data_IF_269893162360
#
_entry.id   IF_269893162360
#
_cell.length_a   1.000
_cell.length_b   1.000
_cell.length_c   1.000
_cell.angle_alpha   90.00
_cell.angle_beta   90.00
_cell.angle_gamma   90.00
#
_symmetry.space_group_name_H-M   'P 1'
#
loop_
_entity.id
_entity.type
_entity.pdbx_description
1 polymer ?
#
# COMPACT_ATOMS: atom_id res chain seq x y z
N UNK A 1 33.12 -43.50 11.06
CA UNK A 1 33.03 -42.31 10.66
C UNK A 1 31.93 -41.49 9.73
N UNK A 2 31.33 -42.45 8.37
CA UNK A 2 31.05 -41.97 7.57
C UNK A 2 29.42 -41.23 8.24
N UNK A 3 28.94 -41.87 8.95
CA UNK A 3 27.74 -41.07 9.64
C UNK A 3 27.94 -39.79 9.91
N UNK A 4 29.19 -39.57 10.82
CA UNK A 4 29.57 -38.41 11.24
C UNK A 4 29.80 -37.04 9.64
N UNK A 5 30.07 -37.72 8.96
CA UNK A 5 30.36 -36.69 7.60
C UNK A 5 29.38 -36.92 6.83
N UNK A 6 28.16 -37.77 7.28
CA UNK A 6 27.02 -37.46 5.89
C UNK A 6 26.07 -36.34 6.99
N UNK A 7 26.48 -36.46 8.55
CA UNK A 7 25.28 -35.50 9.17
C UNK A 7 26.01 -34.14 9.05
N UNK A 8 27.32 -33.73 9.12
CA UNK A 8 28.20 -32.32 9.13
C UNK A 8 28.13 -31.83 7.22
N UNK A 9 28.03 -32.56 6.46
CA UNK A 9 27.58 -32.10 4.81
C UNK A 9 26.11 -31.85 5.02
N UNK A 10 25.28 -32.67 5.88
CA UNK A 10 23.38 -32.34 6.07
C UNK A 10 23.99 -30.88 6.62
N UNK A 11 24.26 -30.47 7.77
CA UNK A 11 24.29 -29.45 8.42
C UNK A 11 25.38 -28.21 7.53
N UNK A 12 25.93 -28.43 6.94
CA UNK A 12 26.64 -27.16 5.92
C UNK A 12 25.62 -26.99 5.05
N UNK A 13 25.00 -27.76 4.36
CA UNK A 13 24.07 -27.82 3.20
C UNK A 13 22.84 -26.65 4.08
N UNK A 14 21.98 -27.33 4.78
CA UNK A 14 21.34 -26.45 5.29
C UNK A 14 21.41 -25.15 5.67
N UNK A 15 22.79 -24.96 6.86
CA UNK A 15 23.14 -23.96 6.75
C UNK A 15 23.57 -22.75 5.51
N UNK A 16 23.92 -23.72 4.67
CA UNK A 16 24.20 -22.75 3.39
C UNK A 16 22.76 -21.94 2.82
N UNK A 17 21.60 -23.02 2.64
CA UNK A 17 20.24 -22.63 2.50
C UNK A 17 19.97 -21.21 3.34
N UNK A 18 20.14 -21.97 4.07
CA UNK A 18 19.64 -20.63 5.64
C UNK A 18 20.17 -19.16 4.80
N UNK A 19 21.70 -19.64 4.97
CA UNK A 19 22.51 -18.25 4.40
C UNK A 19 21.69 -17.29 3.06
N UNK A 20 21.41 -18.85 2.41
CA UNK A 20 21.26 -17.91 0.58
C UNK A 20 19.82 -17.09 0.90
N UNK A 21 19.11 -17.38 1.45
CA UNK A 21 17.64 -17.32 1.83
C UNK A 21 17.72 -16.07 2.47
N UNK A 22 18.48 -15.77 3.61
CA UNK A 22 18.48 -14.45 4.14
C UNK A 22 19.27 -13.57 3.06
N UNK A 23 20.39 -13.74 2.63
CA UNK A 23 20.54 -12.78 1.24
C UNK A 23 19.76 -12.25 0.08
N UNK A 24 18.69 -13.29 -0.30
CA UNK A 24 17.76 -13.52 -1.26
C UNK A 24 16.80 -12.22 -0.47
N UNK A 25 16.30 -12.91 0.33
CA UNK A 25 15.72 -12.23 1.23
C UNK A 25 15.78 -10.45 1.60
N UNK A 26 17.04 -10.11 2.03
CA UNK A 26 17.49 -9.28 2.17
C UNK A 26 17.48 -8.06 0.69
N UNK A 27 18.09 -8.70 -0.29
CA UNK A 27 18.42 -7.94 -1.20
C UNK A 27 16.28 -7.68 -2.24
N UNK A 28 15.71 -8.65 -2.23
CA UNK A 28 14.31 -8.37 -2.59
C UNK A 28 13.94 -7.17 -1.90
N UNK A 29 13.81 -7.07 -0.48
CA UNK A 29 13.46 -5.87 0.25
C UNK A 29 14.14 -4.50 0.26
N UNK A 30 15.48 -4.32 0.18
CA UNK A 30 16.10 -3.72 -0.49
C UNK A 30 15.40 -2.84 -1.73
N UNK A 31 15.51 -3.44 -2.42
CA UNK A 31 14.45 -3.12 -4.30
C UNK A 31 13.65 -2.55 -3.73
N UNK A 32 12.57 -3.51 -2.85
CA UNK A 32 11.11 -3.25 -2.83
C UNK A 32 11.16 -1.68 -2.19
N UNK A 33 11.87 -1.60 -1.05
CA UNK A 33 12.18 0.12 -0.38
C UNK A 33 12.04 1.06 -1.53
N UNK A 34 13.56 0.72 -2.10
CA UNK A 34 13.90 1.41 -2.65
C UNK A 34 12.98 1.91 -4.26
N UNK A 35 12.06 0.92 -4.82
CA UNK A 35 10.95 1.05 -5.79
C UNK A 35 9.75 1.81 -5.00
N UNK A 36 9.19 1.44 -3.70
CA UNK A 36 8.14 1.96 -3.10
C UNK A 36 8.86 3.48 -2.98
N UNK A 37 9.71 3.78 -2.28
CA UNK A 37 10.24 5.44 -1.56
C UNK A 37 10.46 6.38 -2.92
N UNK A 38 10.79 5.76 -4.40
CA UNK A 38 11.21 6.71 -5.73
C UNK A 38 10.69 6.16 -6.93
N UNK A 39 9.64 5.22 -6.99
CA UNK A 39 8.81 5.23 -7.83
C UNK A 39 7.13 5.43 -7.05
N UNK A 40 7.20 4.62 -6.28
CA UNK A 40 5.49 4.72 -6.04
C UNK A 40 4.89 5.83 -5.18
N UNK A 41 5.88 6.15 -4.16
CA UNK A 41 5.56 7.33 -2.88
C UNK A 41 5.06 8.75 -4.40
N UNK A 42 6.48 9.01 -5.17
CA UNK A 42 6.09 10.48 -6.05
C UNK A 42 4.45 10.18 -6.73
N UNK A 43 4.31 8.86 -7.30
CA UNK A 43 3.09 8.37 -7.54
C UNK A 43 1.56 9.07 -6.78
N UNK A 44 1.83 8.38 -5.91
CA UNK A 44 0.91 8.49 -4.50
C UNK A 44 0.75 9.69 -4.17
N UNK A 45 1.89 10.72 -4.01
CA UNK A 45 1.87 11.94 -3.70
C UNK A 45 1.02 12.85 -4.93
N UNK A 46 1.64 12.72 -6.04
CA UNK A 46 0.78 13.23 -7.58
C UNK A 46 -0.73 13.30 -7.39
N UNK A 47 -1.61 11.75 -6.70
CA UNK A 47 -2.93 11.83 -6.74
C UNK A 47 -3.49 12.71 -5.90
N UNK A 48 -2.90 13.70 -4.89
CA UNK A 48 -3.46 14.91 -4.44
C UNK A 48 -2.62 16.59 -4.62
N UNK A 49 -2.39 16.22 -5.79
CA UNK A 49 -2.03 17.30 -6.09
C UNK A 49 -3.07 18.04 -7.73
N UNK A 50 -2.80 19.10 -8.11
CA UNK A 50 -3.46 19.42 -9.40
C UNK A 50 -2.72 18.89 -10.75
N UNK A 51 -3.28 19.44 -11.47
CA UNK A 51 -3.05 18.45 -12.75
C UNK A 51 -1.40 19.26 -13.58
N UNK A 52 -1.54 20.38 -13.42
CA UNK A 52 -0.09 20.78 -13.32
C UNK A 52 1.60 19.93 -12.68
N UNK A 53 1.35 19.82 -10.93
CA UNK A 53 1.70 19.38 -10.39
C UNK A 53 1.93 18.17 -10.38
N UNK A 54 0.90 17.35 -10.47
CA UNK A 54 1.13 15.76 -10.68
C UNK A 54 1.79 15.22 -12.09
N UNK A 55 1.71 16.37 -12.94
CA UNK A 55 2.45 16.25 -14.34
C UNK A 55 4.30 16.20 -13.88
N UNK A 56 4.30 17.24 -12.40
CA UNK A 56 5.28 17.52 -12.32
C UNK A 56 6.23 16.27 -11.85
N UNK A 57 5.29 15.68 -10.87
CA UNK A 57 5.54 14.47 -9.87
C UNK A 57 5.98 13.58 -11.24
N UNK A 58 5.03 13.10 -11.71
CA UNK A 58 4.88 11.81 -12.19
C UNK A 58 6.68 12.41 -13.41
N UNK A 59 6.56 13.11 -13.88
CA UNK A 59 8.25 13.52 -14.83
C UNK A 59 9.43 13.54 -14.24
N UNK A 60 9.33 13.88 -12.73
CA UNK A 60 10.57 13.32 -11.65
C UNK A 60 11.00 11.79 -12.20
N UNK A 61 9.66 10.84 -12.22
CA UNK A 61 10.34 9.64 -11.86
C UNK A 61 10.28 9.14 -13.17
N UNK A 62 10.26 9.68 -14.67
CA UNK A 62 10.16 9.00 -15.86
C UNK A 62 9.88 10.71 -16.39
N UNK A 63 11.10 11.23 -17.42
CA UNK A 63 11.26 12.35 -17.73
C UNK A 63 10.03 12.64 -19.31
N UNK A 64 9.89 11.37 -19.71
CA UNK A 64 9.04 11.33 -20.80
C UNK A 64 7.60 10.74 -20.46
N UNK A 65 7.24 10.68 -19.25
CA UNK A 65 6.21 10.57 -18.52
C UNK A 65 4.95 10.91 -18.96
N UNK A 66 3.54 10.31 -19.64
CA UNK A 66 2.50 10.68 -20.17
C UNK A 66 1.63 10.74 -19.92
N UNK A 67 0.68 11.36 -19.09
CA UNK A 67 -0.34 11.40 -18.78
C UNK A 67 -1.33 11.02 -19.36
N UNK A 68 -2.29 10.20 -19.02
CA UNK A 68 -3.50 9.74 -20.56
C UNK A 68 -4.70 10.40 -20.30
N UNK A 69 -5.48 10.87 -19.30
CA UNK A 69 -6.44 11.06 -18.93
C UNK A 69 -6.71 12.33 -17.86
N UNK A 70 -5.18 12.71 -17.60
CA UNK A 70 -5.34 13.91 -16.36
C UNK A 70 -6.56 13.04 -15.05
N UNK A 71 -7.04 13.88 -14.11
CA UNK A 71 -8.03 12.89 -13.28
C UNK A 71 -8.69 12.87 -13.73
N UNK A 72 -9.34 11.45 -13.46
CA UNK A 72 -11.05 11.14 -13.51
C UNK A 72 -11.67 11.41 -12.31
N UNK A 73 -12.50 11.55 -11.85
CA UNK A 73 -12.95 12.10 -10.35
C UNK A 73 -14.38 11.08 -10.70
N UNK A 74 -14.67 10.82 -9.48
CA UNK A 74 -16.77 10.47 -8.98
C UNK A 74 -16.52 10.74 -7.81
N UNK A 75 -17.94 10.90 -8.03
CA UNK A 75 -18.62 10.67 -6.35
C UNK A 75 -18.36 9.20 -5.28
N UNK A 76 -17.22 9.58 -4.19
CA UNK A 76 -17.62 8.51 -3.92
C UNK A 76 -18.63 7.93 -2.63
N UNK A 77 -18.83 8.92 -2.41
CA UNK A 77 -19.85 9.33 -0.98
C UNK A 77 -20.35 10.80 -0.99
N UNK A 78 -21.92 10.76 -1.15
CA UNK A 78 -22.64 12.22 -1.21
C UNK A 78 -21.93 13.09 -1.68
N UNK A 79 -21.34 14.40 -1.59
CA UNK A 79 -20.28 14.87 -1.88
C UNK A 79 -19.07 14.97 -1.59
N UNK A 80 -18.56 13.67 -1.38
CA UNK A 80 -16.78 13.20 -1.85
C UNK A 80 -16.62 13.47 -3.36
N UNK A 81 -15.58 13.82 -3.57
CA UNK A 81 -15.36 13.26 -4.93
C UNK A 81 -13.52 12.26 -4.66
N UNK A 82 -13.74 11.17 -5.68
CA UNK A 82 -12.58 10.61 -5.01
C UNK A 82 -11.94 11.06 -6.66
N UNK A 83 -10.57 10.79 -6.50
CA UNK A 83 -9.94 11.47 -8.20
C UNK A 83 -8.85 9.57 -8.22
N UNK A 84 -8.66 9.75 -9.48
CA UNK A 84 -7.52 8.31 -10.02
C UNK A 84 -6.94 9.16 -11.28
N UNK A 85 -5.97 8.86 -11.35
CA UNK A 85 -4.94 9.42 -12.55
C UNK A 85 -4.13 8.04 -13.24
N UNK A 86 -3.63 8.26 -14.49
CA UNK A 86 -3.29 7.44 -15.13
C UNK A 86 -2.32 7.78 -15.82
N UNK A 87 -0.62 7.32 -16.15
CA UNK A 87 0.39 7.45 -16.37
C UNK A 87 0.81 6.47 -17.58
N UNK A 88 1.43 6.57 -18.19
CA UNK A 88 2.48 5.91 -18.89
C UNK A 88 3.81 6.33 -18.35
N UNK A 89 5.05 5.52 -18.45
CA UNK A 89 6.32 5.97 -17.83
C UNK A 89 6.88 5.02 -18.90
N UNK A 90 7.59 5.88 -20.14
CA UNK A 90 7.87 4.91 -21.40
C UNK A 90 9.56 4.31 -20.90
N UNK A 91 10.16 4.87 -20.01
CA UNK A 91 11.66 4.89 -19.67
C UNK A 91 11.89 3.57 -18.65
N UNK A 92 10.78 3.20 -18.07
CA UNK A 92 10.53 2.18 -16.89
C UNK A 92 9.65 1.27 -17.57
N UNK A 93 8.80 1.42 -18.82
CA UNK A 93 8.21 0.47 -19.12
C UNK A 93 6.73 -0.39 -18.46
N UNK A 94 6.05 1.21 -17.76
CA UNK A 94 5.58 1.06 -16.86
C UNK A 94 4.02 2.02 -17.32
N UNK A 95 2.65 1.38 -16.89
CA UNK A 95 1.62 2.28 -16.50
C UNK A 95 1.08 2.35 -15.25
N UNK A 96 0.91 3.54 -14.53
CA UNK A 96 0.28 3.77 -13.36
C UNK A 96 -1.05 3.70 -13.12
N UNK A 97 -1.70 3.28 -12.26
CA UNK A 97 -2.88 4.09 -11.65
C UNK A 97 -3.08 4.51 -10.51
N UNK A 98 -3.32 5.79 -9.93
CA UNK A 98 -3.05 6.22 -8.88
C UNK A 98 -3.95 6.92 -8.02
N UNK A 99 -4.38 6.24 -7.00
CA UNK A 99 -5.52 6.37 -6.39
C UNK A 99 -5.35 8.03 -5.14
N UNK A 100 -6.42 8.71 -5.29
CA UNK A 100 -5.95 9.69 -4.15
C UNK A 100 -7.28 9.08 -3.03
N UNK A 101 -6.46 9.33 -2.06
CA UNK A 101 -7.45 9.61 -0.56
C UNK A 101 -8.47 10.72 -0.39
N UNK A 102 -8.81 10.25 0.89
CA UNK A 102 -9.87 11.51 1.35
C UNK A 102 -8.68 12.60 1.81
N UNK A 103 -9.57 13.93 1.10
CA UNK A 103 -8.86 15.06 1.46
C UNK A 103 -8.83 15.37 3.11
N UNK A 104 -7.89 16.26 3.48
CA UNK A 104 -7.25 16.57 5.08
C UNK A 104 -7.97 17.81 6.10
N UNK A 105 -8.92 17.71 5.36
CA UNK A 105 -10.38 18.40 5.83
C UNK A 105 -11.35 17.79 6.41
N UNK A 106 -11.59 16.81 6.12
CA UNK A 106 -12.76 16.07 6.03
C UNK A 106 -12.49 14.26 6.86
N UNK A 107 -12.04 14.74 7.98
CA UNK A 107 -11.71 13.53 9.14
C UNK A 107 -12.98 12.69 9.42
N UNK A 108 -14.40 13.52 9.66
CA UNK A 108 -15.67 12.56 9.78
C UNK A 108 -16.15 12.01 8.83
N UNK A 109 -15.33 12.36 7.37
CA UNK A 109 -16.02 11.26 6.18
C UNK A 109 -14.82 10.00 6.57
N UNK A 110 -13.57 10.12 6.97
CA UNK A 110 -12.87 8.49 7.01
C UNK A 110 -13.68 7.64 8.00
N UNK A 111 -14.15 8.44 9.53
CA UNK A 111 -14.75 7.83 10.18
C UNK A 111 -16.04 7.00 9.72
N UNK A 112 -17.08 7.50 8.70
CA UNK A 112 -18.08 7.13 7.87
C UNK A 112 -17.32 6.08 7.02
N UNK A 113 -16.39 6.62 6.57
CA UNK A 113 -15.92 5.14 4.95
C UNK A 113 -15.44 4.47 6.15
N UNK A 114 -14.54 4.22 6.82
CA UNK A 114 -14.29 3.33 7.91
C UNK A 114 -15.48 2.64 8.81
N UNK A 115 -16.08 3.43 9.36
CA UNK A 115 -17.43 2.48 9.83
C UNK A 115 -18.22 1.30 8.59
N UNK A 116 -19.06 2.09 7.77
CA UNK A 116 -19.36 1.53 6.77
C UNK A 116 -18.86 0.24 5.66
N UNK A 117 -17.47 0.64 6.38
CA UNK A 117 -16.47 -0.43 6.17
C UNK A 117 -16.68 -1.86 6.46
N UNK A 118 -17.33 -1.85 7.67
CA UNK A 118 -17.34 -2.94 9.04
C UNK A 118 -17.91 -4.32 8.33
N UNK A 119 -19.45 -3.50 6.84
CA UNK A 119 -20.27 -4.06 6.50
C UNK A 119 -19.50 -4.67 4.92
N UNK A 120 -19.52 -6.05 5.33
CA UNK A 120 -18.69 -6.53 3.57
C UNK A 120 -19.87 -7.08 3.06
N UNK A 121 -19.21 -6.62 1.43
CA UNK A 121 -20.41 -7.27 0.19
C UNK A 121 -19.06 -8.13 -0.51
N UNK A 122 -19.68 -8.70 -1.02
CA UNK A 122 -19.16 -9.52 -2.15
C UNK A 122 -18.29 -9.57 -3.36
N UNK A 123 -17.11 -9.65 -3.66
CA UNK A 123 -16.54 -9.38 -4.33
C UNK A 123 -16.33 -10.41 -5.50
N UNK A 124 -16.54 -9.96 -6.84
CA UNK A 124 -16.48 -10.91 -8.07
C UNK A 124 -15.48 -11.64 -8.17
N UNK A 125 -13.70 -10.50 -7.68
CA UNK A 125 -12.96 -11.40 -7.63
C UNK A 125 -12.37 -12.11 -6.79
N UNK A 126 -13.13 -12.78 -5.83
CA UNK A 126 -12.77 -13.68 -4.70
C UNK A 126 -13.05 -13.02 -3.47
N UNK A 127 -13.84 -13.41 -2.25
CA UNK A 127 -14.18 -13.04 -0.87
C UNK A 127 -15.27 -11.94 -0.67
N UNK A 128 -14.83 -11.25 0.32
CA UNK A 128 -15.75 -9.98 0.49
C UNK A 128 -14.89 -8.90 0.70
N UNK A 129 -15.25 -7.75 0.74
CA UNK A 129 -14.17 -6.02 0.61
C UNK A 129 -15.47 -5.23 1.33
N UNK A 130 -14.83 -4.50 1.87
CA UNK A 130 -15.51 -3.63 2.47
C UNK A 130 -16.85 -2.64 1.68
N UNK A 131 -17.97 -2.53 2.04
CA UNK A 131 -19.11 -1.89 1.64
C UNK A 131 -18.68 -0.55 0.86
N UNK A 132 -18.29 -0.13 1.76
CA UNK A 132 -17.50 1.57 1.35
C UNK A 132 -16.65 1.37 -0.21
N UNK A 133 -15.58 0.67 0.19
CA UNK A 133 -14.25 0.42 -0.43
C UNK A 133 -15.09 0.47 -2.00
N UNK A 134 -15.28 -0.81 -1.86
CA UNK A 134 -16.68 -1.50 -3.00
C UNK A 134 -17.21 -0.36 -4.30
N UNK A 135 -18.40 0.55 -3.27
CA UNK A 135 -18.92 1.41 -3.72
C UNK A 135 -18.08 2.68 -4.40
N UNK A 136 -16.90 2.72 -4.00
CA UNK A 136 -16.27 4.08 -4.20
C UNK A 136 -15.29 4.12 -5.28
N UNK A 137 -15.30 2.29 -5.21
CA UNK A 137 -14.46 1.65 -6.52
C UNK A 137 -15.29 1.93 -7.74
N UNK A 138 -16.47 1.14 -7.51
CA UNK A 138 -17.32 0.68 -9.09
C UNK A 138 -17.62 2.38 -9.37
N UNK A 139 -17.81 3.24 -8.53
CA UNK A 139 -18.19 4.87 -8.83
C UNK A 139 -16.80 5.22 -9.88
N UNK A 140 -16.06 5.58 -9.82
CA UNK A 140 -14.47 5.76 -9.91
C UNK A 140 -14.23 4.70 -11.56
N UNK A 141 -14.33 3.67 -11.58
CA UNK A 141 -13.59 2.33 -12.22
C UNK A 141 -14.87 1.97 -12.82
N UNK A 142 -15.70 2.40 -13.27
CA UNK A 142 -16.53 1.98 -14.48
C UNK A 142 -16.27 2.63 -15.63
N UNK A 143 -15.79 3.96 -15.74
CA UNK A 143 -15.63 4.86 -16.57
C UNK A 143 -14.28 4.40 -17.43
N UNK A 144 -13.10 4.02 -16.04
CA UNK A 144 -11.90 3.65 -16.42
C UNK A 144 -11.43 2.56 -16.82
N UNK A 145 -12.18 1.38 -16.39
CA UNK A 145 -11.77 -0.34 -17.04
C UNK A 145 -12.01 0.04 -18.53
N UNK A 146 -13.14 0.45 -18.75
CA UNK A 146 -13.39 0.56 -20.38
C UNK A 146 -11.80 1.29 -20.98
N UNK A 147 -11.33 2.10 -20.67
CA UNK A 147 -10.10 2.73 -21.20
C UNK A 147 -9.37 2.07 -20.91
N UNK A 148 -8.73 1.95 -19.91
CA UNK A 148 -7.54 1.07 -19.61
C UNK A 148 -7.70 -0.31 -21.00
N UNK A 149 -8.65 -0.85 -20.14
CA UNK A 149 -8.38 -2.21 -21.09
C UNK A 149 -8.32 -1.95 -22.32
N UNK A 150 -8.92 -1.03 -23.25
CA UNK A 150 -8.47 -0.67 -24.53
C UNK A 150 -6.94 -0.68 -24.96
N UNK A 151 -6.91 0.55 -23.75
CA UNK A 151 -5.20 1.32 -23.92
C UNK A 151 -4.43 0.07 -24.02
N UNK A 152 -4.36 -1.14 -23.19
CA UNK A 152 -3.64 -2.09 -22.49
C UNK A 152 -3.29 -2.83 -23.53
N UNK A 153 -4.35 -3.45 -24.96
CA UNK A 153 -4.49 -3.83 -25.72
C UNK A 153 -3.57 -3.30 -26.85
N UNK A 154 -2.77 -2.31 -27.05
CA UNK A 154 -2.09 -1.40 -28.00
C UNK A 154 -0.69 -2.21 -27.58
N UNK A 155 -0.49 -2.63 -28.45
CA UNK A 155 1.04 -3.36 -29.00
C UNK A 155 2.51 -2.89 -28.26
N UNK A 156 2.03 -1.82 -28.43
CA UNK A 156 3.51 -0.82 -27.74
C UNK A 156 3.43 -1.15 -26.17
N UNK A 157 2.23 -1.26 -25.34
CA UNK A 157 2.07 -1.41 -24.22
C UNK A 157 2.21 -2.97 -23.67
N UNK A 158 1.74 -3.90 -24.75
CA UNK A 158 1.36 -5.21 -24.19
C UNK A 158 2.66 -5.90 -23.56
N UNK A 159 3.90 -5.60 -23.35
CA UNK A 159 4.71 -5.83 -22.28
C UNK A 159 4.97 -4.64 -21.28
N UNK A 160 4.42 -3.66 -20.94
CA UNK A 160 4.23 -2.88 -19.61
C UNK A 160 3.96 -3.93 -18.64
N UNK A 161 4.55 -3.26 -17.55
CA UNK A 161 4.70 -3.57 -15.95
C UNK A 161 3.12 -2.93 -15.59
N UNK A 162 1.97 -3.28 -14.72
CA UNK A 162 0.89 -2.36 -14.27
C UNK A 162 1.26 -1.87 -12.73
N UNK A 163 1.85 -0.73 -12.46
CA UNK A 163 1.85 -0.49 -11.53
C UNK A 163 0.52 0.85 -10.94
N UNK A 164 0.43 -0.22 -9.58
CA UNK A 164 -0.81 0.39 -9.09
C UNK A 164 -0.33 0.89 -7.53
N UNK A 165 -0.91 2.19 -7.15
CA UNK A 165 -0.80 2.90 -5.82
C UNK A 165 -1.78 3.57 -5.30
N UNK A 166 -1.55 3.76 -4.16
CA UNK A 166 -2.38 4.90 -3.44
C UNK A 166 -2.36 5.09 -2.08
N UNK A 167 -2.59 6.16 -1.53
CA UNK A 167 -2.46 6.46 0.21
C UNK A 167 -3.94 6.49 0.90
N UNK A 168 -3.84 5.97 1.95
CA UNK A 168 -5.11 6.30 2.70
C UNK A 168 -6.07 4.85 2.25
N UNK A 169 -7.57 5.70 1.78
CA UNK A 169 -8.85 5.30 0.68
C UNK A 169 -8.03 4.94 -0.90
N UNK A 170 -7.18 5.63 -1.08
CA UNK A 170 -6.36 5.63 -2.05
C UNK A 170 -5.54 4.18 -2.41
N UNK A 171 -5.48 3.60 -1.44
CA UNK A 171 -4.68 2.64 -0.78
C UNK A 171 -5.64 1.43 -1.23
N UNK A 172 -6.51 1.61 -0.34
CA UNK A 172 -7.97 0.07 -0.62
C UNK A 172 -8.27 0.14 -1.70
N UNK A 173 -8.36 1.52 -2.55
CA UNK A 173 -8.90 1.34 -3.85
C UNK A 173 -8.07 0.74 -5.42
N UNK A 174 -6.01 0.68 -4.44
CA UNK A 174 -5.48 0.33 -5.04
C UNK A 174 -5.70 -1.02 -5.17
N UNK A 175 -5.85 -1.69 -4.08
CA UNK A 175 -5.87 -3.21 -3.40
C UNK A 175 -6.91 -3.74 -4.73
N UNK A 176 -8.37 -3.40 -4.68
CA UNK A 176 -9.42 -3.37 -5.36
C UNK A 176 -9.12 -3.41 -6.61
N UNK A 177 -8.62 -2.56 -7.36
CA UNK A 177 -7.80 -2.47 -8.81
C UNK A 177 -6.89 -3.56 -8.90
N UNK A 178 -5.99 -3.69 -8.17
CA UNK A 178 -4.92 -4.68 -8.07
C UNK A 178 -6.10 -6.23 -8.61
N UNK A 179 -7.24 -6.38 -7.43
CA UNK A 179 -7.42 -7.56 -7.97
C UNK A 179 -8.06 -7.69 -9.06
N UNK A 180 -8.91 -6.57 -9.36
CA UNK A 180 -9.21 -6.41 -11.10
C UNK A 180 -8.60 -6.74 -11.84
N UNK A 181 -7.62 -5.96 -12.02
CA UNK A 181 -6.37 -6.23 -13.03
C UNK A 181 -5.62 -7.69 -12.98
N UNK A 182 -5.34 -8.47 -11.83
CA UNK A 182 -4.90 -9.59 -11.58
C UNK A 182 -5.91 -10.76 -12.61
N UNK A 183 -7.17 -10.18 -13.29
CA UNK A 183 -8.25 -11.32 -13.88
C UNK A 183 -7.55 -10.89 -15.21
N UNK A 184 -7.65 -9.31 -15.80
CA UNK A 184 -7.36 -9.24 -17.25
C UNK A 184 -5.79 -9.11 -17.55
N UNK A 185 -4.94 -8.99 -16.53
CA UNK A 185 -3.57 -8.75 -17.09
C UNK A 185 -2.84 -9.74 -16.50
N UNK A 186 -1.98 -10.39 -17.42
CA UNK A 186 -0.40 -10.87 -17.00
C UNK A 186 -0.44 -10.93 -15.16
N UNK A 187 -0.46 -12.03 -14.15
CA UNK A 187 -0.52 -11.75 -12.74
C UNK A 187 0.98 -11.00 -12.39
N UNK A 188 2.20 -11.92 -13.29
CA UNK A 188 3.48 -11.16 -13.05
C UNK A 188 3.77 -9.96 -13.48
N UNK A 189 2.84 -9.29 -14.32
CA UNK A 189 3.25 -7.94 -14.41
C UNK A 189 2.22 -6.84 -13.62
N UNK A 190 2.10 -7.37 -12.36
CA UNK A 190 1.38 -5.87 -11.66
C UNK A 190 2.06 -5.88 -10.41
N UNK A 191 2.33 -5.37 -10.08
CA UNK A 191 2.93 -4.36 -8.76
C UNK A 191 2.56 -3.34 -8.14
N UNK A 192 1.64 -3.32 -6.92
CA UNK A 192 0.99 -2.98 -5.95
C UNK A 192 1.94 -2.70 -4.89
N UNK A 193 1.52 -1.81 -4.70
CA UNK A 193 2.34 -0.26 -3.14
C UNK A 193 1.45 0.35 -2.61
N UNK A 194 0.81 0.21 -1.40
CA UNK A 194 0.18 1.17 -0.61
C UNK A 194 0.40 1.73 0.65
N UNK A 195 0.43 2.87 0.91
CA UNK A 195 0.64 3.58 1.76
C UNK A 195 -0.43 3.73 2.63
N UNK A 196 -0.28 3.66 3.85
CA UNK A 196 -1.05 3.80 5.20
C UNK A 196 -2.64 3.39 4.80
N UNK A 197 -2.39 2.66 3.87
CA UNK A 197 -4.30 1.28 3.28
C UNK A 197 -4.43 1.06 4.41
N UNK A 198 -5.96 0.92 4.60
CA UNK A 198 -7.12 0.11 5.85
C UNK A 198 -6.65 -1.21 5.35
N UNK A 199 -7.34 -2.43 6.15
CA UNK A 199 -7.49 -3.58 5.60
C UNK A 199 -8.50 -3.53 4.79
N UNK A 200 -8.97 -4.29 3.47
CA UNK A 200 -9.72 -4.45 2.33
C UNK A 200 -11.06 -5.42 2.22
N UNK A 201 -10.51 -6.08 2.89
CA UNK A 201 -11.25 -7.69 2.51
C UNK A 201 -11.00 -8.27 3.47
N UNK A 202 -11.82 -10.01 3.30
CA UNK A 202 -12.02 -10.87 4.20
C UNK A 202 -10.59 -11.89 4.06
N UNK A 203 -10.28 -12.85 4.58
CA UNK A 203 -9.11 -14.00 4.50
C UNK A 203 -9.50 -13.95 2.91
N UNK A 204 -10.44 -14.60 2.63
CA UNK A 204 -10.76 -15.27 0.78
C UNK A 204 -10.64 -14.01 0.11
N UNK A 205 -10.64 -12.23 -0.12
CA UNK A 205 -10.30 -11.63 -0.78
C UNK A 205 -8.63 -11.66 -0.37
N UNK A 206 -8.17 -11.78 0.50
CA UNK A 206 -6.48 -11.57 0.70
C UNK A 206 -5.81 -12.83 -0.07
N UNK A 207 -6.43 -14.33 0.00
CA UNK A 207 -6.01 -15.10 -0.25
C UNK A 207 -5.67 -15.25 -1.56
N UNK A 208 -7.09 -14.87 -2.59
CA UNK A 208 -7.23 -14.39 -3.94
C UNK A 208 -6.27 -13.28 -4.56
N UNK A 209 -5.97 -12.36 -3.48
CA UNK A 209 -5.42 -11.03 -4.20
C UNK A 209 -3.65 -12.00 -4.24
N UNK A 210 -3.25 -12.78 -3.25
CA UNK A 210 -1.99 -12.69 -3.06
C UNK A 210 -1.60 -13.81 -4.26
N UNK A 211 -2.31 -14.74 -4.28
CA UNK A 211 -2.35 -15.88 -5.64
C UNK A 211 -1.91 -15.47 -6.57
N UNK A 212 -2.34 -14.64 -7.36
CA UNK A 212 -2.91 -13.99 -8.08
C UNK A 212 -1.27 -12.45 -8.71
N UNK A 213 -0.93 -11.64 -7.40
CA UNK A 213 -0.16 -10.48 -7.49
C UNK A 213 0.69 -11.11 -6.47
N UNK A 214 1.97 -10.98 -7.04
CA UNK A 214 3.34 -11.75 -6.83
C UNK A 214 3.85 -10.51 -5.97
N UNK A 215 3.87 -9.18 -6.35
CA UNK A 215 4.53 -7.95 -5.51
C UNK A 215 3.37 -7.22 -5.58
N UNK A 216 3.21 -7.69 -3.77
CA UNK A 216 2.50 -6.73 -2.86
C UNK A 216 3.28 -6.35 -1.95
N UNK A 217 3.15 -4.39 -1.82
CA UNK A 217 4.08 -4.27 -0.42
C UNK A 217 3.03 -3.12 0.05
N UNK A 218 2.94 -2.94 1.28
CA UNK A 218 2.30 -2.07 2.22
C UNK A 218 3.28 -1.56 3.14
N UNK A 219 3.20 0.04 2.97
CA UNK A 219 4.12 0.75 3.69
C UNK A 219 3.42 1.55 4.70
N UNK A 220 3.37 0.80 6.06
CA UNK A 220 2.74 1.14 7.36
C UNK A 220 3.76 2.28 8.48
N UNK A 221 3.11 2.82 8.74
CA UNK A 221 3.58 3.46 10.47
C UNK A 221 3.08 2.97 11.44
N UNK A 222 3.91 3.11 12.94
CA UNK A 222 3.96 2.57 14.00
C UNK A 222 2.40 2.82 14.45
N UNK A 223 1.92 4.06 14.71
CA UNK A 223 1.58 5.24 15.13
C UNK A 223 0.32 5.52 14.11
N UNK A 224 0.26 5.01 12.70
CA UNK A 224 -0.96 5.01 12.13
C UNK A 224 -1.91 3.90 12.66
N UNK A 225 -3.28 4.69 12.82
CA UNK A 225 -4.45 4.18 13.58
C UNK A 225 -5.11 3.55 11.78
N UNK A 226 -5.51 3.94 11.12
CA UNK A 226 -6.02 3.59 9.71
C UNK A 226 -5.42 2.06 9.11
N UNK A 227 -4.05 1.61 9.43
CA UNK A 227 -3.90 0.79 8.91
C UNK A 227 -4.45 -0.33 9.52
N UNK A 228 -5.05 0.30 11.10
CA UNK A 228 -5.25 -0.99 12.07
C UNK A 228 -6.91 -1.46 11.88
N UNK A 229 -7.86 -0.75 11.34
CA UNK A 229 -8.92 -1.03 11.07
C UNK A 229 -9.50 -1.26 9.74
N UNK A 230 -10.68 -1.77 9.44
CA UNK A 230 -11.26 -2.59 10.37
C UNK A 230 -10.54 -3.99 10.71
N UNK A 231 -11.21 -4.45 12.09
CA UNK A 231 -10.16 -5.10 13.02
C UNK A 231 -10.79 -6.51 12.94
N UNK A 232 -11.85 -6.57 12.68
CA UNK A 232 -12.82 -7.81 12.74
C UNK A 232 -12.56 -8.41 11.07
N UNK A 233 -12.29 -9.74 11.30
CA UNK A 233 -12.08 -10.74 10.00
C UNK A 233 -12.10 -9.73 8.55
N UNK A 234 -11.00 -8.96 8.92
CA UNK A 234 -10.62 -8.46 7.96
C UNK A 234 -8.91 -8.55 7.62
N UNK A 235 -8.39 -8.63 6.63
CA UNK A 235 -7.10 -9.17 6.41
C UNK A 235 -5.64 -8.26 5.82
N UNK A 236 -4.74 -7.89 5.48
CA UNK A 236 -4.07 -7.09 4.86
C UNK A 236 -3.33 -8.42 4.26
N UNK A 237 -3.19 -7.56 2.56
CA UNK A 237 -2.58 -8.92 1.64
C UNK A 237 -1.15 -8.15 1.66
N UNK A 238 -0.07 -8.74 1.20
CA UNK A 238 1.39 -9.00 0.56
C UNK A 238 1.65 -8.44 1.94
N UNK A 239 3.28 -7.60 1.92
CA UNK A 239 4.17 -7.61 2.66
C UNK A 239 4.20 -6.46 3.37
N UNK A 240 4.13 -6.22 4.79
CA UNK A 240 4.58 -5.34 5.09
C UNK A 240 5.91 -4.51 5.46
N UNK A 241 5.92 -3.39 5.06
CA UNK A 241 7.27 -2.22 5.17
C UNK A 241 6.63 -1.40 6.30
N UNK A 242 6.99 -1.64 7.66
CA UNK A 242 6.68 -0.71 8.96
C UNK A 242 7.63 0.21 9.18
N UNK A 243 7.42 1.07 9.79
CA UNK A 243 8.07 2.19 10.18
C UNK A 243 7.98 2.43 11.59
N UNK A 244 8.96 2.17 12.79
CA UNK A 244 8.67 2.43 13.76
C UNK A 244 8.43 3.84 14.40
N UNK A 245 9.52 4.78 13.98
CA UNK A 245 9.85 6.32 13.98
C UNK A 245 10.41 6.51 12.99
N UNK A 246 9.52 7.89 12.44
CA UNK A 246 10.25 8.91 11.45
C UNK A 246 9.58 7.95 10.32
N UNK A 247 9.85 8.68 8.61
CA UNK A 247 10.22 7.75 7.77
C UNK A 247 10.99 7.64 6.88
N UNK A 248 12.31 8.51 7.70
CA UNK A 248 13.56 8.81 7.17
C UNK A 248 14.77 8.06 7.19
N UNK A 249 15.08 7.07 7.95
CA UNK A 249 15.82 6.22 8.34
C UNK A 249 15.33 4.91 8.32
N UNK A 250 16.64 4.30 8.33
CA UNK A 250 16.60 2.13 8.29
C UNK A 250 16.42 1.53 9.93
N UNK A 251 16.48 2.68 10.77
CA UNK A 251 15.52 2.31 12.44
C UNK A 251 14.55 1.94 12.31
N UNK A 252 14.37 0.75 13.01
CA UNK A 252 13.07 -0.52 13.53
C UNK A 252 12.19 -0.29 12.46
N UNK A 253 12.54 -1.37 11.30
CA UNK A 253 11.53 -1.80 10.59
C UNK A 253 11.64 -3.39 10.57
N UNK A 254 9.66 -3.82 10.41
CA UNK A 254 9.74 -4.92 9.85
C UNK A 254 8.74 -5.29 8.99
N UNK A 255 9.15 -6.90 8.75
CA UNK A 255 8.17 -7.48 7.56
C UNK A 255 7.50 -8.71 7.75
N UNK A 256 6.07 -8.05 7.92
CA UNK A 256 5.44 -9.07 8.30
C UNK A 256 4.81 -9.79 6.72
N UNK A 257 4.49 -10.95 7.16
CA UNK A 257 3.47 -12.08 5.74
C UNK A 257 1.85 -12.41 6.80
N UNK A 258 1.05 -11.72 6.29
CA UNK A 258 -0.32 -12.69 6.62
C UNK A 258 -0.44 -12.29 7.96
N UNK A 259 -0.92 -12.94 9.14
CA UNK A 259 -1.29 -12.80 10.11
C UNK A 259 0.08 -12.44 11.25
N UNK A 260 0.88 -12.37 10.91
CA UNK A 260 2.23 -12.04 11.80
C UNK A 260 2.59 -10.62 11.23
N UNK A 261 1.84 -9.62 10.54
CA UNK A 261 2.07 -8.37 10.28
C UNK A 261 2.90 -7.51 11.82
N UNK A 262 3.44 -6.39 11.88
CA UNK A 262 4.15 -5.66 12.60
C UNK A 262 3.69 -4.88 13.00
N UNK A 263 2.40 -4.26 12.29
CA UNK A 263 1.52 -3.60 13.65
C UNK A 263 0.71 -3.94 14.48
N UNK A 264 0.72 -5.82 14.45
CA UNK A 264 0.17 -5.95 15.16
C UNK A 264 0.70 -6.77 16.12
N UNK A 265 2.08 -7.22 15.66
CA UNK A 265 3.31 -7.49 17.33
C UNK A 265 3.73 -6.44 17.57
N UNK A 266 3.95 -5.26 17.29
CA UNK A 266 4.37 -4.02 17.62
C UNK A 266 5.49 -3.84 17.71
N UNK A 267 6.72 -5.29 16.96
CA UNK A 267 8.04 -5.44 17.27
C UNK A 267 8.58 -5.72 15.77
N UNK A 268 9.33 -5.07 15.43
CA UNK A 268 10.73 -5.49 14.46
C UNK A 268 10.84 -6.50 14.54
N UNK A 269 11.46 -7.96 13.65
CA UNK A 269 12.44 -9.01 14.65
C UNK A 269 13.70 -8.69 14.59
N UNK A 270 14.13 -8.95 15.51
CA UNK A 270 15.45 -8.09 16.06
C UNK A 270 16.47 -8.28 15.11
N UNK A 271 17.27 -6.83 15.34
CA UNK A 271 18.65 -6.60 15.19
C UNK A 271 19.39 -6.76 16.59
N UNK A 272 20.62 -7.79 16.91
CA UNK A 272 20.65 -8.05 18.03
C UNK A 272 20.48 -6.72 19.33
N UNK A 273 20.22 -7.39 20.40
CA UNK A 273 20.30 -6.38 21.80
C UNK A 273 19.93 -5.81 21.74
N UNK A 274 18.49 -5.59 22.69
CA UNK A 274 18.14 -4.46 23.10
C UNK A 274 16.43 -5.38 23.50
N UNK A 275 15.90 -5.02 24.89
CA UNK A 275 14.65 -5.44 25.59
C UNK A 275 13.81 -4.46 25.52
N UNK A 276 12.56 -4.48 25.38
CA UNK A 276 11.32 -3.97 24.95
C UNK A 276 11.13 -2.62 24.99
N UNK A 277 10.94 -1.49 24.24
CA UNK A 277 9.71 -0.14 24.52
C UNK A 277 9.39 -0.87 24.12
N UNK A 278 7.88 -1.27 24.76
CA UNK A 278 6.42 -1.80 23.58
C UNK A 278 6.09 -0.37 23.17
N UNK A 279 5.05 -1.15 21.89
CA UNK A 279 4.00 0.08 21.85
C UNK A 279 3.13 0.22 22.85
N UNK A 280 3.04 1.67 23.41
CA UNK A 280 2.31 2.22 24.41
C UNK A 280 0.62 1.29 24.21
N UNK A 281 0.55 1.11 25.07
CA UNK A 281 -0.89 0.06 25.74
C UNK A 281 -2.05 -0.10 24.61
N UNK A 282 -2.13 -1.07 24.16
CA UNK A 282 -3.36 -1.25 23.26
C UNK A 282 -4.56 -1.51 24.32
N UNK A 283 -4.65 -1.40 25.59
CA UNK A 283 -5.63 -1.80 26.48
C UNK A 283 -7.10 -0.88 26.61
N UNK A 284 -6.87 -0.42 25.58
CA UNK A 284 -7.87 0.61 25.33
C UNK A 284 -9.00 0.21 24.15
N UNK A 285 -8.28 -0.28 23.13
CA UNK A 285 -9.41 0.12 21.64
C UNK A 285 -10.32 -1.28 21.46
N UNK A 286 -10.48 -2.29 22.25
CA UNK A 286 -11.29 -2.98 22.58
C UNK A 286 -12.72 -2.57 22.51
N UNK A 287 -13.04 -1.83 23.67
CA UNK A 287 -14.16 -0.88 23.61
C UNK A 287 -14.74 0.73 23.72
N UNK A 288 -14.42 0.86 22.32
CA UNK A 288 -14.42 2.18 22.05
C UNK A 288 -15.64 2.26 20.67
N UNK A 289 -16.59 2.11 21.22
CA UNK A 289 -17.94 2.61 20.42
C UNK A 289 -18.48 3.59 21.14
N UNK A 290 -18.19 4.76 21.28
CA UNK A 290 -19.04 5.96 21.54
C UNK A 290 -18.10 7.37 21.59
N UNK A 291 -19.23 8.53 21.09
CA UNK A 291 -18.94 9.81 20.98
C UNK A 291 -17.92 10.20 20.46
N UNK A 292 -16.72 10.27 21.84
CA UNK A 292 -15.39 10.16 22.18
C UNK A 292 -14.37 9.99 21.30
N UNK A 293 -15.16 8.67 20.38
CA UNK A 293 -14.02 8.12 19.15
C UNK A 293 -13.91 9.34 18.20
N UNK A 294 -15.06 10.39 17.43
CA UNK A 294 -15.18 10.94 16.95
C UNK A 294 -14.04 12.45 17.11
N UNK A 295 -13.84 12.29 18.59
CA UNK A 295 -13.13 13.58 18.50
C UNK A 295 -11.58 12.90 18.49
N UNK A 296 -10.84 11.89 19.08
CA UNK A 296 -9.86 11.86 18.95
C UNK A 296 -9.22 10.92 17.37
N UNK A 297 -10.29 11.12 16.70
CA UNK A 297 -9.80 9.97 15.01
C UNK A 297 -9.76 11.70 14.19
N UNK A 298 -9.54 12.94 14.25
CA UNK A 298 -9.67 14.05 13.82
C UNK A 298 -8.04 14.16 14.21
N UNK A 299 -7.58 14.05 15.78
CA UNK A 299 -5.77 13.63 15.92
C UNK A 299 -5.42 12.41 15.07
N UNK A 300 -5.75 11.66 15.62
CA UNK A 300 -5.34 10.02 14.71
C UNK A 300 -5.37 10.62 13.01
N UNK A 301 -6.33 11.33 12.39
CA UNK A 301 -6.02 11.72 11.01
C UNK A 301 -4.98 12.61 10.84
N UNK A 302 -4.64 13.75 11.85
CA UNK A 302 -3.32 14.51 11.20
C UNK A 302 -1.93 13.33 11.83
N UNK A 303 -2.34 12.61 12.52
CA UNK A 303 -1.18 11.73 12.66
C UNK A 303 -0.43 10.57 11.15
N UNK A 304 -2.19 10.19 10.82
CA UNK A 304 -1.95 9.58 9.67
C UNK A 304 -1.56 10.31 8.44
N UNK A 305 -1.46 11.48 8.32
CA UNK A 305 -0.87 12.25 7.00
C UNK A 305 0.43 12.82 7.31
N UNK A 306 0.75 13.18 8.87
CA UNK A 306 2.24 14.10 9.08
C UNK A 306 3.04 12.69 8.73
N UNK A 307 2.97 11.60 9.29
CA UNK A 307 3.84 10.41 9.00
C UNK A 307 4.50 10.36 7.69
N UNK A 308 3.41 10.27 6.51
CA UNK A 308 4.01 10.55 5.47
C UNK A 308 4.34 12.01 4.72
N UNK A 309 3.98 12.41 5.06
CA UNK A 309 4.98 13.81 4.96
C UNK A 309 6.29 13.68 5.68
N UNK A 310 6.37 13.24 6.80
CA UNK A 310 7.95 12.75 7.14
C UNK A 310 8.62 11.96 6.16
N UNK A 311 8.27 11.23 5.21
CA UNK A 311 9.20 10.59 4.35
C UNK A 311 9.34 12.17 3.07
N UNK A 312 8.81 12.99 3.09
CA UNK A 312 9.31 13.66 2.39
C UNK A 312 10.27 14.80 3.30
N UNK A 313 9.83 15.31 4.22
CA UNK A 313 10.68 16.40 5.27
C UNK A 313 12.17 15.61 5.86
N UNK A 314 12.32 14.34 6.24
CA UNK A 314 13.98 13.73 6.65
C UNK A 314 14.96 13.71 5.93
N UNK A 315 14.30 13.72 4.91
CA UNK A 315 15.30 13.59 3.87
C UNK A 315 15.18 14.97 2.32
N UNK A 316 15.42 16.31 3.69
CA UNK A 316 15.07 17.19 3.23
C UNK A 316 16.27 17.66 2.17
N UNK A 317 17.79 16.93 2.34
CA UNK A 317 18.78 17.29 1.57
C UNK A 317 18.61 17.28 0.34
N UNK A 318 17.39 16.35 -0.02
CA UNK A 318 17.44 15.83 -1.63
C UNK A 318 16.29 15.49 -1.80
N UNK A 319 14.94 15.54 -1.17
CA UNK A 319 13.35 15.55 -1.77
C UNK A 319 12.56 16.77 -1.24
N UNK A 320 12.91 17.84 -0.89
CA UNK A 320 12.48 19.06 -0.88
C UNK A 320 12.65 19.67 -2.07
N UNK A 321 13.44 18.66 -3.37
CA UNK A 321 13.41 19.09 -4.74
C UNK A 321 12.57 18.54 -5.30
N UNK A 322 11.57 17.53 -4.83
CA UNK A 322 10.33 16.98 -5.41
C UNK A 322 9.14 17.81 -5.55
N UNK A 323 8.26 18.88 -4.69
CA UNK A 323 7.31 19.93 -4.88
C UNK A 323 6.21 18.77 -4.42
N UNK A 324 5.95 17.54 -4.93
CA UNK A 324 4.86 16.97 -5.11
C UNK A 324 4.46 16.78 -3.10
N UNK A 325 2.61 16.95 -2.96
CA UNK A 325 2.12 17.17 -2.11
C UNK A 325 1.82 15.95 -1.11
#
# INVERSE_FOLDING_TARGET
MLLYKMVTMLIATLCLAIVVNAKVDKQEWWTAKHFAKNKMFPMAAGAYADTPMMQRCIRKVDKDAINLNGFLSAKCRFDEMCYVFTAVLPNHRAIVISFRGTDSGKSQLIDEALGNALFKHEWKYGGHVGRYFKMAFDNLWNSLAIQLTSFLQVQKYRRYELWITGHSLGGALANLAASWASVVFPNNRIRLVTFGAPRVGDLKFRDALERRVKFIYRITHASDPVVRIPWSGYYHAGKELWYKKGMSSTTGFCHGKGNGDCIETCEAPEELNGRPAGCAESAGWKNFISWSFRAKLKELYHYHTEYYQDLTKNSLSKWGELGCP
#
